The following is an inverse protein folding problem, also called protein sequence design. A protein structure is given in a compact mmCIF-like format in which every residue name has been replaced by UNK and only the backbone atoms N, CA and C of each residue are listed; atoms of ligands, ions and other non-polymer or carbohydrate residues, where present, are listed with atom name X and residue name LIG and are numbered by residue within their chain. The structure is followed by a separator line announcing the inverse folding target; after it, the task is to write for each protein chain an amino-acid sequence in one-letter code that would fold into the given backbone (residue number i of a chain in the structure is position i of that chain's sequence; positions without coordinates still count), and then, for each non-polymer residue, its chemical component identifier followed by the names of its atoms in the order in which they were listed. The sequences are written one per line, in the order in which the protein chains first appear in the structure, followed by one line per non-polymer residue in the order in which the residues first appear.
data_IF_896147872830
#
_entry.id   IF_896147872830
#
_cell.length_a   1.000
_cell.length_b   1.000
_cell.length_c   1.000
_cell.angle_alpha   90.00
_cell.angle_beta   90.00
_cell.angle_gamma   90.00
#
_symmetry.space_group_name_H-M   'P 1'
#
loop_
_entity.id
_entity.type
_entity.pdbx_description
1 polymer ?
#
# COMPACT_ATOMS: atom_id res chain seq x y z
N UNK A 1 6.37 10.30 23.58
CA UNK A 1 6.85 9.31 21.97
C UNK A 1 8.19 9.82 22.37
N UNK A 2 9.50 9.28 22.13
CA UNK A 2 11.20 9.36 22.21
C UNK A 2 11.82 9.81 21.14
N UNK A 3 11.12 8.40 20.30
CA UNK A 3 11.55 8.50 18.94
C UNK A 3 9.91 7.79 17.91
N UNK A 4 10.44 8.17 16.64
CA UNK A 4 9.35 7.80 15.72
C UNK A 4 9.76 7.66 14.21
N UNK A 5 9.95 6.36 13.84
CA UNK A 5 10.36 6.14 12.67
C UNK A 5 9.62 5.44 10.96
N UNK A 6 9.61 5.97 10.41
CA UNK A 6 8.30 5.49 9.32
C UNK A 6 9.23 5.42 8.10
N UNK A 7 8.72 3.86 7.92
CA UNK A 7 8.87 3.01 6.23
C UNK A 7 7.81 3.15 5.64
N UNK A 8 8.15 4.24 4.40
CA UNK A 8 6.95 4.74 3.84
C UNK A 8 6.74 3.74 3.07
N UNK A 9 7.47 2.54 2.07
CA UNK A 9 7.81 1.40 1.99
C UNK A 9 6.32 0.43 2.11
N UNK A 10 6.71 0.37 3.55
CA UNK A 10 5.60 -0.40 3.98
C UNK A 10 4.35 -0.02 4.74
N UNK A 11 4.35 1.07 4.73
CA UNK A 11 3.60 1.92 5.47
C UNK A 11 3.13 1.85 7.46
N UNK A 12 4.12 1.28 7.29
CA UNK A 12 4.49 1.09 8.92
C UNK A 12 5.42 2.02 9.66
N UNK A 13 4.98 2.48 10.90
CA UNK A 13 5.95 3.44 12.14
C UNK A 13 6.28 2.54 12.81
N UNK A 14 7.60 2.76 13.29
CA UNK A 14 8.08 2.23 14.32
C UNK A 14 8.41 3.26 15.11
N UNK A 15 7.59 3.29 16.58
CA UNK A 15 7.86 3.97 17.79
C UNK A 15 8.33 3.34 19.27
N UNK A 16 9.24 4.10 19.55
CA UNK A 16 9.69 4.19 20.84
C UNK A 16 9.32 5.17 22.17
N UNK A 17 8.49 4.90 23.13
CA UNK A 17 8.19 5.18 23.85
C UNK A 17 7.09 5.21 25.24
N UNK A 18 7.15 5.78 26.07
CA UNK A 18 6.14 5.54 27.25
C UNK A 18 4.10 5.79 26.67
N UNK A 19 4.09 5.71 25.52
CA UNK A 19 2.73 6.22 25.14
C UNK A 19 1.88 4.72 24.62
N UNK A 20 0.81 4.29 25.03
CA UNK A 20 -0.23 3.69 25.58
C UNK A 20 -0.60 3.30 23.47
N UNK A 21 -0.40 2.50 22.87
CA UNK A 21 -1.02 2.29 21.11
C UNK A 21 -1.95 2.72 21.24
N UNK A 22 -3.73 2.43 21.81
CA UNK A 22 -4.42 3.20 21.36
C UNK A 22 -4.46 4.76 21.87
N UNK A 23 -3.67 5.70 22.48
CA UNK A 23 -3.07 6.81 21.97
C UNK A 23 -2.56 7.28 20.99
N UNK A 24 -1.79 6.45 20.92
CA UNK A 24 -1.07 6.73 19.11
C UNK A 24 -2.48 6.31 17.87
N UNK A 25 -2.91 5.43 17.63
CA UNK A 25 -3.90 5.07 16.89
C UNK A 25 -4.89 6.21 17.10
N UNK A 26 -5.13 6.27 18.51
CA UNK A 26 -6.24 8.00 18.06
C UNK A 26 -5.51 9.04 17.68
N UNK A 27 -4.08 9.54 17.78
CA UNK A 27 -3.56 10.37 17.39
C UNK A 27 -3.92 10.50 15.64
N UNK A 28 -3.44 9.38 15.25
CA UNK A 28 -2.98 8.89 13.78
C UNK A 28 -4.57 8.87 12.62
N UNK A 29 -5.50 8.21 13.56
CA UNK A 29 -6.61 8.78 13.17
C UNK A 29 -7.12 10.18 13.45
N UNK A 30 -7.02 10.69 13.92
CA UNK A 30 -7.29 12.33 14.44
C UNK A 30 -6.17 12.81 13.01
N UNK A 31 -5.26 12.73 12.78
CA UNK A 31 -4.31 13.26 11.83
C UNK A 31 -4.91 12.45 9.94
N UNK A 32 -6.16 11.62 9.97
CA UNK A 32 -6.65 11.55 9.00
C UNK A 32 -6.08 9.63 8.50
N UNK A 33 -5.87 8.86 9.09
CA UNK A 33 -5.34 7.85 8.98
C UNK A 33 -5.85 6.64 9.49
N UNK A 34 -5.51 5.49 9.04
CA UNK A 34 -6.28 4.31 9.96
C UNK A 34 -5.06 3.54 10.55
N UNK A 35 -4.86 3.18 11.57
CA UNK A 35 -3.57 2.24 12.22
C UNK A 35 -3.75 1.41 13.18
N UNK A 36 -3.36 0.21 12.76
CA UNK A 36 -3.55 -1.18 13.52
C UNK A 36 -2.36 -1.18 14.70
N UNK A 37 -2.17 -2.17 15.57
CA UNK A 37 -0.88 -2.34 16.95
C UNK A 37 -0.46 -3.84 16.35
N UNK A 38 0.84 -3.42 16.08
CA UNK A 38 1.61 -4.51 15.56
C UNK A 38 2.69 -5.23 16.57
N UNK A 39 1.85 -6.34 17.61
CA UNK A 39 2.78 -6.07 18.90
C UNK A 39 3.57 -7.80 19.18
N UNK A 40 2.49 -8.87 18.17
CA UNK A 40 2.94 -10.01 18.74
C UNK A 40 3.44 -10.61 17.34
N UNK A 41 3.29 -10.33 16.10
CA UNK A 41 3.12 -11.10 14.72
C UNK A 41 4.86 -10.88 14.09
N UNK A 42 5.43 -11.92 13.58
CA UNK A 42 6.22 -12.23 12.92
C UNK A 42 6.33 -11.31 12.09
N UNK A 43 7.47 -10.38 11.64
CA UNK A 43 7.99 -9.89 10.15
C UNK A 43 7.27 -10.16 9.38
N UNK A 44 7.10 -11.61 8.55
CA UNK A 44 6.69 -12.17 7.68
C UNK A 44 5.01 -12.18 7.61
N UNK A 45 4.72 -12.56 8.88
CA UNK A 45 3.48 -12.81 8.78
C UNK A 45 2.91 -10.96 8.67
N UNK A 46 2.75 -10.05 9.14
CA UNK A 46 2.67 -8.51 9.17
C UNK A 46 2.88 -8.40 7.78
N UNK A 47 3.71 -9.03 6.87
CA UNK A 47 3.56 -8.59 5.32
C UNK A 47 3.08 -9.64 4.74
N UNK A 48 2.40 -10.71 5.43
CA UNK A 48 1.63 -11.50 4.44
C UNK A 48 -0.27 -10.99 4.34
N UNK A 49 -0.25 -10.12 5.90
CA UNK A 49 -1.69 -9.71 5.78
C UNK A 49 -2.07 -8.70 5.34
N UNK A 50 -1.03 -7.56 4.96
CA UNK A 50 -0.77 -6.44 4.46
C UNK A 50 -1.19 -6.83 3.19
N UNK A 51 -0.44 -7.80 2.43
CA UNK A 51 -0.36 -8.15 0.85
C UNK A 51 -2.41 -8.36 0.54
N UNK A 52 -2.10 -9.74 1.85
CA UNK A 52 -4.00 -9.82 1.77
C UNK A 52 -4.48 -8.09 1.56
N UNK A 53 -4.58 -7.51 2.54
CA UNK A 53 -5.29 -6.20 2.61
C UNK A 53 -5.16 -5.15 1.46
N UNK A 54 -3.92 -5.33 0.81
CA UNK A 54 -3.55 -4.33 -0.50
C UNK A 54 -4.25 -5.23 -1.73
N UNK A 55 -4.21 -6.44 -1.97
CA UNK A 55 -4.86 -7.03 -3.08
C UNK A 55 -6.22 -6.62 -2.76
N UNK A 56 -7.05 -7.06 -2.15
CA UNK A 56 -8.34 -6.93 -1.54
C UNK A 56 -9.01 -5.33 -2.02
N UNK A 57 -7.85 -4.64 -1.53
CA UNK A 57 -7.94 -2.95 -1.85
C UNK A 57 -7.73 -2.34 -3.53
N UNK A 58 -6.87 -3.41 -3.95
CA UNK A 58 -6.80 -3.19 -5.27
C UNK A 58 -7.66 -4.13 -6.00
N UNK A 59 -8.75 -4.96 -5.67
CA UNK A 59 -9.62 -5.70 -6.65
C UNK A 59 -10.69 -4.68 -6.48
N UNK A 60 -11.34 -4.19 -5.04
CA UNK A 60 -11.77 -2.92 -4.81
C UNK A 60 -12.04 -1.81 -5.70
N UNK A 61 -10.59 -1.22 -6.11
CA UNK A 61 -10.29 -0.48 -6.93
C UNK A 61 -11.09 -0.68 -8.25
N UNK A 62 -10.11 -1.71 -8.91
CA UNK A 62 -10.38 -2.09 -10.02
C UNK A 62 -12.01 -2.82 -10.11
N UNK A 63 -12.61 -2.91 -9.62
CA UNK A 63 -14.11 -2.85 -9.87
C UNK A 63 -15.08 -1.40 -9.37
N UNK A 64 -14.86 -0.58 -8.45
CA UNK A 64 -14.89 0.47 -9.15
C UNK A 64 -14.54 1.34 -9.93
N UNK A 65 -13.42 1.77 -10.74
CA UNK A 65 -12.97 1.89 -12.06
C UNK A 65 -13.68 1.18 -12.80
N UNK A 66 -14.39 0.19 -13.31
CA UNK A 66 -14.88 -0.57 -14.18
C UNK A 66 -16.81 -0.05 -13.81
N UNK A 67 -17.02 -0.13 -12.73
CA UNK A 67 -18.57 0.61 -12.53
C UNK A 67 -18.53 2.26 -13.35
N UNK A 68 -17.48 2.81 -13.11
CA UNK A 68 -17.29 4.27 -13.35
C UNK A 68 -16.87 4.65 -14.80
N UNK A 69 -16.12 3.53 -15.48
CA UNK A 69 -15.94 3.60 -16.98
C UNK A 69 -16.86 2.75 -17.38
N UNK A 70 -17.51 1.76 -17.04
CA UNK A 70 -18.81 1.63 -17.95
C UNK A 70 -19.56 2.73 -18.53
N UNK A 71 -20.13 3.74 -17.50
CA UNK A 71 -20.87 4.87 -17.75
C UNK A 71 -19.56 5.91 -18.27
N UNK A 72 -18.71 6.18 -18.30
CA UNK A 72 -18.10 7.30 -18.75
C UNK A 72 -17.32 6.84 -20.49
N UNK A 73 -17.13 6.10 -20.65
CA UNK A 73 -16.53 5.80 -21.70
C UNK A 73 -17.70 5.37 -22.96
N UNK A 74 -18.94 4.99 -22.58
CA UNK A 74 -20.06 5.45 -23.57
C UNK A 74 -20.43 6.83 -23.78
N UNK A 75 -20.70 7.92 -22.35
CA UNK A 75 -20.86 8.22 -22.74
C UNK A 75 -19.86 9.78 -23.32
N UNK A 76 -18.85 9.72 -22.89
CA UNK A 76 -17.43 9.95 -23.75
C UNK A 76 -17.59 9.74 -25.52
N UNK A 77 -17.73 8.43 -26.14
CA UNK A 77 -17.74 8.11 -27.12
C UNK A 77 -19.11 9.16 -27.98
N UNK A 78 -20.11 9.38 -27.17
CA UNK A 78 -21.32 9.76 -27.16
C UNK A 78 -20.51 11.12 -27.75
N UNK A 79 -20.04 11.75 -26.76
CA UNK A 79 -19.58 13.04 -26.89
C UNK A 79 -18.93 13.79 -28.66
N UNK A 80 -18.20 12.58 -28.77
CA UNK A 80 -16.92 12.35 -29.86
C UNK A 80 -17.57 12.24 -31.06
N UNK A 81 -19.01 11.36 -30.65
CA UNK A 81 -19.21 11.43 -32.25
C UNK A 81 -20.31 11.46 -32.63
N UNK A 82 -21.83 12.01 -32.06
CA UNK A 82 -22.80 12.40 -32.32
C UNK A 82 -23.22 13.92 -31.62
N UNK A 83 -22.10 14.38 -31.20
CA UNK A 83 -22.40 15.91 -31.16
C UNK A 83 -22.22 16.60 -29.71
N UNK A 84 -22.52 18.19 -29.67
CA UNK A 84 -22.53 18.20 -28.19
C UNK A 84 -23.77 18.35 -27.12
N UNK A 85 -23.64 17.52 -26.13
CA UNK A 85 -24.65 17.29 -25.28
C UNK A 85 -25.25 18.44 -24.73
N UNK A 86 -26.02 19.04 -25.33
CA UNK A 86 -27.04 20.17 -24.98
C UNK A 86 -28.18 19.58 -24.54
N UNK A 87 -29.10 20.27 -23.72
CA UNK A 87 -30.30 20.37 -23.00
C UNK A 87 -31.01 21.24 -24.44
N UNK A 88 -31.67 20.71 -25.01
CA UNK A 88 -32.63 21.46 -26.06
C UNK A 88 -33.95 21.17 -26.06
N UNK A 89 -33.80 20.12 -25.83
CA UNK A 89 -35.76 18.83 -25.97
C UNK A 89 -36.35 19.12 -24.78
N UNK A 90 -37.00 18.57 -24.44
CA UNK A 90 -37.90 18.41 -23.42
C UNK A 90 -37.68 16.73 -23.03
N UNK A 91 -37.07 15.84 -24.40
CA UNK A 91 -37.26 14.20 -24.62
C UNK A 91 -35.40 14.25 -24.05
N UNK A 92 -34.62 15.06 -24.47
CA UNK A 92 -32.76 15.48 -23.82
C UNK A 92 -32.79 15.13 -22.21
N UNK A 93 -33.42 16.54 -21.73
CA UNK A 93 -33.98 16.63 -20.33
C UNK A 93 -33.98 15.57 -19.72
N UNK A 94 -35.06 14.78 -19.99
CA UNK A 94 -35.56 13.35 -19.22
C UNK A 94 -33.83 12.43 -19.53
N UNK A 95 -33.52 12.22 -20.35
CA UNK A 95 -32.32 11.24 -20.36
C UNK A 95 -31.23 12.02 -20.23
N UNK A 96 -30.76 13.25 -19.77
CA UNK A 96 -29.63 13.73 -19.02
C UNK A 96 -30.09 13.63 -17.74
N UNK A 97 -31.14 13.37 -17.11
CA UNK A 97 -31.53 13.54 -15.69
C UNK A 97 -31.61 11.97 -15.54
N UNK A 98 -31.60 11.10 -16.26
CA UNK A 98 -30.72 9.39 -16.00
C UNK A 98 -29.90 9.51 -15.94
N UNK A 99 -29.38 10.14 -16.87
CA UNK A 99 -28.21 10.02 -16.87
C UNK A 99 -26.94 10.53 -15.18
N UNK A 100 -27.78 11.66 -15.54
CA UNK A 100 -27.11 12.43 -13.93
C UNK A 100 -27.33 11.67 -12.54
N UNK A 101 -28.33 10.85 -12.59
CA UNK A 101 -28.87 10.31 -11.48
C UNK A 101 -28.09 9.32 -11.45
N UNK A 102 -27.45 8.35 -12.63
CA UNK A 102 -26.53 6.80 -13.21
C UNK A 102 -25.10 7.38 -12.39
N UNK A 103 -24.83 9.07 -12.86
CA UNK A 103 -23.15 9.38 -12.87
C UNK A 103 -23.93 9.61 -10.57
N UNK A 104 -24.35 10.25 -10.58
CA UNK A 104 -24.61 10.54 -9.01
C UNK A 104 -24.45 8.86 -8.02
N UNK A 105 -24.84 7.73 -8.84
CA UNK A 105 -24.72 6.34 -8.68
C UNK A 105 -23.09 6.13 -8.48
N UNK A 106 -22.39 6.71 -9.31
CA UNK A 106 -21.52 5.93 -9.59
C UNK A 106 -19.76 6.99 -8.88
N UNK A 107 -20.68 8.28 -8.09
CA UNK A 107 -20.03 9.12 -7.17
C UNK A 107 -20.15 8.13 -6.11
N UNK A 108 -21.57 8.06 -5.77
CA UNK A 108 -21.80 7.21 -4.56
C UNK A 108 -21.31 5.85 -4.33
N UNK A 109 -20.70 5.17 -5.22
CA UNK A 109 -20.46 3.85 -5.12
C UNK A 109 -18.88 3.48 -5.49
N UNK A 110 -18.28 4.10 -6.12
CA UNK A 110 -17.37 3.99 -6.79
C UNK A 110 -16.27 5.25 -6.41
N UNK A 111 -17.22 6.64 -6.17
CA UNK A 111 -16.18 7.93 -5.81
C UNK A 111 -16.21 7.83 -4.16
N UNK A 112 -16.96 7.22 -3.54
CA UNK A 112 -17.27 7.52 -1.97
C UNK A 112 -16.02 8.09 -1.30
N UNK A 113 -15.01 7.18 -1.42
CA UNK A 113 -14.02 7.32 -0.52
C UNK A 113 -13.26 8.71 -0.75
N UNK A 114 -13.24 8.93 -1.99
CA UNK A 114 -12.90 10.46 -2.18
C UNK A 114 -13.28 11.33 -1.72
N UNK A 115 -14.64 11.47 -1.50
CA UNK A 115 -15.34 12.54 -0.81
C UNK A 115 -15.05 12.51 0.52
N UNK A 116 -15.38 11.58 1.77
CA UNK A 116 -14.65 11.15 2.54
C UNK A 116 -13.10 11.29 2.97
N UNK A 117 -12.70 11.40 2.62
CA UNK A 117 -11.13 11.80 2.31
C UNK A 117 -10.92 13.42 2.25
N UNK A 118 -11.83 14.34 1.48
CA UNK A 118 -11.75 15.45 1.23
C UNK A 118 -12.49 16.05 2.45
N UNK A 119 -13.42 15.47 2.84
CA UNK A 119 -13.85 16.12 4.33
C UNK A 119 -13.25 15.89 5.35
N UNK A 120 -12.43 15.05 5.45
CA UNK A 120 -11.32 14.49 6.65
C UNK A 120 -10.07 15.50 6.25
N UNK A 121 -9.62 15.97 5.16
CA UNK A 121 -8.50 16.83 4.74
C UNK A 121 -9.17 18.36 4.98
N UNK A 122 -10.03 18.43 4.72
CA UNK A 122 -11.23 19.92 5.26
C UNK A 122 -11.00 19.97 6.32
N UNK A 123 -11.82 19.01 7.16
CA UNK A 123 -11.30 19.27 8.58
C UNK A 123 -10.14 19.48 9.27
N UNK A 124 -9.12 18.81 8.82
CA UNK A 124 -7.82 18.86 9.38
C UNK A 124 -7.21 20.43 8.59
N UNK A 125 -7.95 21.23 8.25
CA UNK A 125 -7.32 22.42 7.19
C UNK A 125 -6.10 22.33 6.67
N UNK A 126 -6.30 21.18 5.59
CA UNK A 126 -5.25 20.43 4.76
C UNK A 126 -5.96 20.33 3.22
N UNK A 127 -5.39 20.26 1.96
CA UNK A 127 -5.74 20.00 1.04
C UNK A 127 -5.00 18.96 0.09
N UNK A 128 -5.83 17.96 -0.04
CA UNK A 128 -5.12 16.55 -0.77
C UNK A 128 -5.75 16.09 -2.15
N UNK A 129 -5.12 15.28 -2.50
CA UNK A 129 -5.70 14.22 -3.95
C UNK A 129 -7.28 14.73 -4.24
N UNK A 130 -7.48 13.92 -2.82
CA UNK A 130 -8.79 13.54 -2.32
C UNK A 130 -9.92 14.91 -2.93
N UNK A 131 -9.03 16.12 -2.48
CA UNK A 131 -9.98 17.15 -1.92
C UNK A 131 -10.22 17.88 -3.74
N UNK A 132 -9.11 17.86 -4.07
CA UNK A 132 -8.62 18.38 -6.01
C UNK A 132 -10.35 17.51 -6.50
N UNK A 133 -9.90 16.09 -6.27
CA UNK A 133 -11.11 15.04 -6.96
C UNK A 133 -12.23 15.74 -6.77
N UNK A 134 -13.16 15.58 -5.33
CA UNK A 134 -14.33 15.93 -4.93
C UNK A 134 -14.54 17.15 -5.18
N UNK A 135 -13.68 18.38 -5.28
CA UNK A 135 -14.41 19.25 -5.85
C UNK A 135 -14.31 19.65 -7.59
N UNK A 136 -13.77 18.94 -7.94
CA UNK A 136 -13.56 18.69 -9.28
C UNK A 136 -15.13 18.30 -10.01
N UNK A 137 -15.40 17.06 -9.69
CA UNK A 137 -16.34 16.38 -9.85
C UNK A 137 -17.61 16.68 -9.13
N UNK A 138 -17.41 16.49 -8.00
CA UNK A 138 -18.59 17.44 -7.23
C UNK A 138 -19.54 18.98 -8.21
N UNK A 139 -18.41 19.69 -8.52
CA UNK A 139 -18.84 21.02 -9.27
C UNK A 139 -19.27 20.67 -10.40
N UNK A 140 -18.49 19.54 -11.62
CA UNK A 140 -19.05 18.91 -12.61
C UNK A 140 -20.61 18.45 -12.70
N UNK A 141 -20.54 17.61 -11.43
CA UNK A 141 -22.27 17.33 -11.55
C UNK A 141 -23.27 18.21 -10.68
N UNK A 142 -22.63 18.98 -10.01
CA UNK A 142 -23.98 19.91 -9.54
C UNK A 142 -24.61 20.52 -10.79
N UNK A 143 -23.18 21.58 -12.02
CA UNK A 143 -23.37 22.35 -12.84
C UNK A 143 -24.23 21.32 -13.60
N UNK A 144 -23.83 19.84 -14.33
CA UNK A 144 -24.48 19.34 -14.70
C UNK A 144 -25.96 19.12 -14.55
N UNK A 145 -26.20 19.11 -13.19
CA UNK A 145 -27.92 18.78 -12.90
C UNK A 145 -28.47 20.08 -12.86
N UNK A 146 -28.09 21.64 -12.42
CA UNK A 146 -28.72 22.71 -12.55
C UNK A 146 -28.59 22.52 -13.76
N UNK A 147 -27.88 22.92 -14.88
CA UNK A 147 -28.69 22.67 -16.78
C UNK A 147 -29.83 22.07 -17.08
N UNK A 148 -29.65 21.05 -16.66
CA UNK A 148 -30.74 19.74 -16.48
C UNK A 148 -32.37 20.26 -15.71
N UNK A 149 -31.92 20.96 -14.59
CA UNK A 149 -33.07 21.42 -14.14
C UNK A 149 -33.52 22.81 -14.52
N UNK A 150 -32.40 23.78 -14.81
CA UNK A 150 -32.90 25.12 -14.95
C UNK A 150 -32.78 25.53 -16.69
N UNK A 151 -33.56 24.59 -17.35
CA UNK A 151 -32.15 24.99 -18.79
C UNK A 151 -33.04 26.31 -19.56
N UNK A 152 -33.91 26.98 -19.25
CA UNK A 152 -33.79 28.80 -19.44
C UNK A 152 -32.90 29.49 -19.11
N UNK A 153 -33.10 29.36 -17.91
CA UNK A 153 -31.17 30.53 -16.95
C UNK A 153 -29.86 30.36 -17.57
N UNK A 154 -29.77 29.47 -18.04
CA UNK A 154 -28.61 28.92 -18.65
C UNK A 154 -28.82 29.17 -20.57
N UNK A 155 -27.77 30.18 -21.03
CA UNK A 155 -27.42 30.26 -22.19
C UNK A 155 -27.78 29.35 -22.96
N UNK A 156 -27.55 29.30 -24.27
CA UNK A 156 -28.15 28.11 -25.12
C UNK A 156 -26.29 27.40 -25.26
N UNK A 157 -25.45 28.46 -25.48
CA UNK A 157 -23.98 28.28 -25.51
C UNK A 157 -23.74 27.21 -24.40
N UNK A 158 -23.73 27.66 -23.11
CA UNK A 158 -23.77 26.94 -22.04
C UNK A 158 -24.28 25.92 -21.24
N UNK A 159 -25.30 25.14 -22.23
CA UNK A 159 -26.15 24.39 -22.01
C UNK A 159 -25.34 22.54 -21.94
N UNK A 160 -23.76 22.90 -21.84
CA UNK A 160 -23.49 21.65 -21.87
C UNK A 160 -23.48 20.63 -20.97
N UNK A 161 -23.50 19.23 -20.57
CA UNK A 161 -23.35 18.69 -19.25
C UNK A 161 -21.81 18.06 -19.33
N UNK A 162 -21.65 17.76 -18.28
CA UNK A 162 -20.15 17.43 -17.93
C UNK A 162 -20.26 16.07 -16.70
N UNK A 163 -21.39 15.02 -17.46
CA UNK A 163 -21.17 14.08 -16.37
C UNK A 163 -20.20 12.77 -16.84
N UNK A 164 -20.00 12.91 -18.22
CA UNK A 164 -19.39 12.26 -18.84
C UNK A 164 -17.62 12.12 -17.94
N UNK A 165 -17.04 13.68 -17.71
CA UNK A 165 -15.93 14.06 -17.00
C UNK A 165 -16.36 13.46 -15.77
N UNK A 166 -17.35 14.10 -14.80
CA UNK A 166 -17.41 13.08 -13.80
C UNK A 166 -17.17 11.24 -13.58
N UNK A 167 -18.09 10.78 -14.36
CA UNK A 167 -17.58 9.34 -14.35
C UNK A 167 -16.35 8.91 -14.97
N UNK A 168 -15.46 9.91 -15.59
CA UNK A 168 -14.55 9.44 -16.43
C UNK A 168 -13.32 9.37 -15.55
N UNK A 169 -13.16 10.87 -14.35
CA UNK A 169 -12.56 11.48 -13.87
C UNK A 169 -12.20 10.31 -12.85
N UNK A 170 -13.03 9.71 -12.00
CA UNK A 170 -13.60 8.78 -10.55
C UNK A 170 -13.03 7.66 -11.22
N UNK A 171 -13.45 7.33 -12.42
CA UNK A 171 -12.73 5.90 -12.79
C UNK A 171 -10.79 5.62 -13.81
N UNK A 172 -10.66 6.78 -14.31
CA UNK A 172 -9.18 6.99 -14.72
C UNK A 172 -8.19 6.61 -12.96
N UNK A 173 -8.87 7.58 -12.25
CA UNK A 173 -7.73 7.61 -10.79
C UNK A 173 -8.54 6.55 -9.89
N UNK A 174 -9.22 5.78 -10.19
CA UNK A 174 -9.49 4.51 -9.27
C UNK A 174 -8.67 3.48 -10.03
N UNK A 175 -8.44 3.46 -10.97
CA UNK A 175 -6.96 3.07 -12.27
C UNK A 175 -6.12 3.40 -11.84
N UNK A 176 -5.48 4.48 -11.83
CA UNK A 176 -4.30 5.06 -11.05
C UNK A 176 -3.81 4.51 -9.92
N UNK A 177 -4.63 4.40 -8.83
CA UNK A 177 -4.81 3.83 -7.96
C UNK A 177 -4.20 2.59 -7.70
N UNK A 178 -5.18 1.87 -8.66
CA UNK A 178 -4.94 0.26 -8.24
C UNK A 178 -3.65 -0.25 -9.06
N UNK A 179 -3.23 0.95 -10.22
CA UNK A 179 -1.75 0.72 -10.92
C UNK A 179 -0.61 1.03 -9.86
N UNK A 180 -0.76 2.21 -8.85
CA UNK A 180 -0.10 2.56 -8.32
C UNK A 180 0.18 1.07 -6.99
N UNK A 181 -0.97 0.33 -6.67
CA UNK A 181 -0.45 -0.41 -5.63
C UNK A 181 -0.15 -1.81 -6.10
N UNK A 182 -0.14 -2.11 -7.69
CA UNK A 182 0.40 -3.05 -8.14
C UNK A 182 1.69 -3.30 -8.28
N UNK A 183 2.43 -1.54 -8.74
CA UNK A 183 3.40 -1.30 -8.76
C UNK A 183 4.67 -1.12 -7.61
N UNK A 184 3.40 -1.06 -6.26
CA UNK A 184 4.35 -1.07 -4.82
C UNK A 184 4.30 -2.50 -4.37
N UNK A 185 3.31 -3.45 -4.94
CA UNK A 185 3.68 -4.94 -4.42
C UNK A 185 4.66 -5.69 -4.79
N UNK A 186 5.18 -4.77 -6.16
CA UNK A 186 6.50 -5.96 -6.44
C UNK A 186 8.08 -5.43 -5.48
N UNK A 187 7.79 -4.57 -5.27
CA UNK A 187 9.05 -4.11 -4.49
C UNK A 187 8.86 -4.53 -2.86
N UNK A 188 7.36 -4.63 -2.48
CA UNK A 188 7.63 -4.94 -1.43
C UNK A 188 7.60 -6.77 -1.65
N UNK A 189 7.46 -7.57 -2.76
CA UNK A 189 7.77 -8.70 -3.07
C UNK A 189 9.52 -9.12 -2.72
N UNK A 190 10.15 -8.41 -3.31
CA UNK A 190 11.72 -7.87 -3.56
C UNK A 190 11.82 -8.27 -1.66
N UNK A 191 11.69 -7.20 -1.34
CA UNK A 191 11.69 -6.89 0.51
C UNK A 191 11.84 -8.49 1.43
N UNK A 192 10.30 -8.78 0.66
CA UNK A 192 9.72 -10.25 1.31
C UNK A 192 11.18 -11.38 1.26
N UNK A 193 11.58 -11.13 -0.47
CA UNK A 193 12.83 -12.27 -0.31
C UNK A 193 13.72 -12.29 0.28
N UNK A 194 14.44 -10.94 0.62
CA UNK A 194 15.26 -10.83 1.81
C UNK A 194 15.09 -10.85 3.43
N UNK A 195 14.35 -10.54 3.27
CA UNK A 195 13.75 -11.17 4.93
C UNK A 195 13.73 -12.69 5.36
N UNK A 196 13.63 -13.59 3.70
CA UNK A 196 13.23 -14.71 3.68
C UNK A 196 14.06 -15.52 3.51
N UNK A 197 15.33 -14.80 3.40
CA UNK A 197 16.90 -15.40 3.43
C UNK A 197 17.44 -15.72 4.49
N UNK A 198 16.68 -14.79 5.43
CA UNK A 198 17.56 -14.92 7.25
C UNK A 198 16.89 -16.27 7.72
N UNK A 199 17.47 -17.11 8.32
CA UNK A 199 17.71 -18.82 8.86
C UNK A 199 16.75 -18.29 10.22
N UNK A 200 15.33 -19.25 9.88
CA UNK A 200 14.25 -19.01 11.22
C UNK A 200 14.72 -20.10 12.22
N UNK A 201 15.75 -20.59 12.00
CA UNK A 201 16.00 -21.43 13.14
C UNK A 201 17.43 -21.27 13.27
N UNK A 202 18.05 -21.34 14.36
CA UNK A 202 19.43 -21.62 15.00
C UNK A 202 19.58 -23.02 15.74
N UNK A 203 20.76 -23.75 15.19
CA UNK A 203 20.72 -25.02 15.81
C UNK A 203 21.76 -25.15 16.77
N UNK A 204 21.84 -24.63 18.30
CA UNK A 204 22.03 -24.64 19.17
C UNK A 204 22.41 -25.68 19.93
N UNK A 205 23.57 -26.23 20.28
CA UNK A 205 24.24 -26.89 21.28
C UNK A 205 24.31 -26.85 22.73
N UNK A 206 23.35 -27.45 23.69
CA UNK A 206 22.90 -27.38 25.11
C UNK A 206 23.41 -28.57 25.70
N UNK A 207 23.90 -28.77 26.99
CA UNK A 207 24.18 -30.09 27.67
C UNK A 207 24.35 -30.90 26.33
N UNK A 208 25.61 -30.80 25.52
CA UNK A 208 25.83 -31.51 24.37
C UNK A 208 25.26 -32.31 23.43
N UNK A 209 23.51 -31.85 23.27
CA UNK A 209 23.00 -32.26 22.10
C UNK A 209 22.83 -31.06 21.37
N UNK A 210 22.17 -31.35 20.07
CA UNK A 210 22.32 -30.42 18.78
C UNK A 210 20.31 -30.41 19.09
N UNK A 211 19.95 -29.28 19.40
CA UNK A 211 19.06 -28.82 19.12
C UNK A 211 18.62 -27.81 18.63
N UNK A 212 17.54 -27.82 17.63
CA UNK A 212 16.79 -26.93 16.29
C UNK A 212 15.95 -26.01 16.90
N UNK A 213 16.27 -24.19 17.41
CA UNK A 213 15.60 -23.69 18.07
C UNK A 213 14.67 -22.56 17.01
N UNK A 214 14.63 -21.92 17.55
CA UNK A 214 13.58 -20.74 17.03
C UNK A 214 14.54 -19.43 16.64
N UNK A 215 15.28 -18.50 16.18
CA UNK A 215 16.16 -17.76 16.12
C UNK A 215 16.00 -16.83 17.58
N UNK A 216 14.95 -16.68 17.31
CA UNK A 216 14.12 -15.81 18.64
C UNK A 216 14.46 -16.02 20.35
N UNK A 217 14.57 -16.93 20.32
CA UNK A 217 14.87 -18.17 21.45
C UNK A 217 16.69 -18.31 21.42
N UNK A 218 17.11 -17.66 20.55
CA UNK A 218 18.60 -18.36 20.97
C UNK A 218 19.31 -17.09 21.93
N UNK A 219 19.89 -17.15 22.81
CA UNK A 219 20.57 -16.10 24.23
C UNK A 219 22.10 -16.04 23.98
N UNK A 220 22.51 -14.91 24.31
CA UNK A 220 23.93 -14.30 24.51
C UNK A 220 24.34 -15.32 25.42
N UNK A 221 25.86 -16.07 24.38
CA UNK A 221 26.64 -16.96 25.44
C UNK A 221 25.85 -18.91 24.73
N UNK A 222 25.00 -18.59 23.97
CA UNK A 222 24.26 -20.25 23.01
C UNK A 222 25.91 -20.64 22.70
N UNK A 223 25.87 -21.77 22.55
CA UNK A 223 27.19 -22.13 21.01
C UNK A 223 26.18 -23.23 19.79
N UNK A 224 26.63 -22.14 19.27
CA UNK A 224 25.41 -22.54 17.80
C UNK A 224 26.29 -23.14 17.00
N UNK A 225 25.69 -24.71 16.35
CA UNK A 225 26.44 -25.22 15.84
C UNK A 225 26.32 -25.08 14.15
N UNK A 226 27.19 -24.36 13.10
CA UNK A 226 27.08 -24.41 11.82
C UNK A 226 27.34 -25.56 11.12
N UNK A 227 26.71 -26.32 9.86
CA UNK A 227 27.29 -27.41 9.12
C UNK A 227 28.01 -26.52 7.64
N UNK A 228 28.42 -27.09 6.93
CA UNK A 228 29.11 -26.58 5.68
C UNK A 228 27.88 -26.49 4.81
N UNK A 229 27.85 -25.16 4.21
CA UNK A 229 26.53 -25.24 3.59
C UNK A 229 25.91 -24.56 4.16
N UNK A 230 25.59 -24.22 5.30
CA UNK A 230 24.67 -23.15 6.24
C UNK A 230 25.35 -22.10 6.44
N UNK A 231 23.72 -21.27 6.32
CA UNK A 231 23.72 -20.08 6.44
C UNK A 231 24.38 -19.57 8.32
N UNK A 232 25.09 -18.83 8.51
CA UNK A 232 25.49 -18.16 9.59
C UNK A 232 23.89 -17.79 10.20
N UNK A 233 23.25 -17.64 11.68
CA UNK A 233 21.99 -17.52 11.94
C UNK A 233 22.40 -16.17 12.77
N UNK A 234 23.37 -16.12 13.84
CA UNK A 234 23.27 -14.69 14.41
C UNK A 234 24.93 -14.56 14.46
N UNK A 235 25.22 -13.20 14.79
CA UNK A 235 26.79 -12.72 15.18
C UNK A 235 26.93 -13.30 16.14
N UNK A 236 28.75 -13.37 16.26
CA UNK A 236 28.91 -14.67 16.94
C UNK A 236 30.88 -14.31 16.66
N UNK A 237 31.40 -15.27 17.67
CA UNK A 237 32.77 -15.93 17.52
C UNK A 237 32.88 -16.80 17.61
N UNK A 238 33.81 -17.40 16.56
CA UNK A 238 33.92 -18.60 16.51
C UNK A 238 34.97 -19.70 17.63
N UNK A 239 34.09 -20.34 18.30
CA UNK A 239 34.48 -20.60 19.49
C UNK A 239 35.22 -22.02 19.08
N UNK A 240 35.23 -22.93 18.08
CA UNK A 240 36.05 -24.25 17.44
C UNK A 240 35.70 -23.93 16.17
N UNK A 241 36.64 -25.03 15.35
CA UNK A 241 36.68 -25.37 14.09
C UNK A 241 37.87 -24.17 13.57
N UNK A 242 37.86 -24.59 11.59
CA UNK A 242 38.63 -23.66 10.98
C UNK A 242 37.44 -23.44 9.22
N UNK A 243 37.38 -22.78 9.17
CA UNK A 243 36.05 -23.02 7.97
C UNK A 243 36.22 -21.80 6.95
N UNK A 244 35.76 -21.57 5.80
CA UNK A 244 35.50 -20.63 4.72
C UNK A 244 34.60 -19.98 4.98
N UNK A 245 33.89 -18.62 5.30
CA UNK A 245 33.01 -18.19 4.96
C UNK A 245 32.69 -17.07 3.98
N UNK A 246 31.47 -17.17 3.26
CA UNK A 246 31.25 -16.04 2.40
C UNK A 246 30.43 -15.15 2.56
N UNK A 247 30.92 -14.27 2.67
CA UNK A 247 30.34 -12.81 3.04
C UNK A 247 30.08 -11.94 1.85
N UNK A 248 30.29 -12.44 0.92
CA UNK A 248 30.09 -11.36 -0.65
C UNK A 248 28.67 -10.85 -0.55
N UNK A 249 27.57 -11.33 0.08
CA UNK A 249 26.26 -10.86 0.37
C UNK A 249 26.02 -9.49 1.15
N UNK A 250 27.18 -9.28 1.76
CA UNK A 250 27.29 -7.89 2.92
C UNK A 250 28.55 -7.35 2.34
N UNK A 251 28.93 -7.82 1.86
CA UNK A 251 30.84 -6.84 1.35
C UNK A 251 31.39 -6.56 0.40
N UNK A 252 30.48 -7.68 -0.57
CA UNK A 252 30.46 -7.35 -2.03
C UNK A 252 31.56 -8.11 -2.73
N UNK A 253 32.43 -8.63 -1.37
CA UNK A 253 34.08 -8.89 -2.19
C UNK A 253 33.62 -10.62 -2.58
N UNK A 254 33.94 -11.21 -3.64
CA UNK A 254 33.20 -12.80 -3.77
C UNK A 254 34.11 -13.50 -3.71
N UNK A 255 35.40 -13.55 -2.52
CA UNK A 255 36.19 -14.20 -2.30
C UNK A 255 35.55 -14.60 -0.83
N UNK A 256 35.91 -15.79 -0.64
CA UNK A 256 35.41 -16.38 0.87
C UNK A 256 36.48 -16.14 1.62
N UNK A 257 36.43 -15.58 3.27
CA UNK A 257 37.03 -15.42 3.82
C UNK A 257 37.64 -16.33 4.84
N UNK A 258 38.23 -17.15 5.25
CA UNK A 258 39.31 -17.70 6.34
C UNK A 258 38.90 -17.07 7.55
N UNK A 259 38.30 -17.96 8.16
CA UNK A 259 37.73 -17.56 10.10
C UNK A 259 38.36 -19.17 10.71
N UNK A 260 39.25 -18.50 11.77
CA UNK A 260 39.62 -19.56 12.97
C UNK A 260 39.09 -19.13 14.42
N UNK A 261 39.32 -19.93 14.83
CA UNK A 261 38.87 -19.93 16.59
C UNK A 261 38.92 -17.94 16.75
N UNK A 262 38.09 -17.69 17.38
CA UNK A 262 38.54 -16.30 18.05
C UNK A 262 37.86 -15.18 16.86
N UNK A 263 38.00 -15.61 15.77
CA UNK A 263 37.44 -14.54 14.83
C UNK A 263 35.81 -14.34 15.03
N UNK A 264 35.40 -13.21 14.14
CA UNK A 264 34.04 -13.03 13.83
C UNK A 264 33.28 -13.27 13.13
N UNK A 265 32.11 -13.79 13.35
CA UNK A 265 31.24 -13.81 12.40
C UNK A 265 29.57 -13.22 12.07
N UNK A 266 29.30 -13.32 10.86
CA UNK A 266 28.01 -12.12 10.77
C UNK A 266 27.16 -12.98 10.16
N UNK A 267 26.14 -12.83 10.91
CA UNK A 267 24.59 -13.85 10.48
C UNK A 267 24.26 -13.26 8.96
N UNK A 268 23.85 -14.01 8.32
CA UNK A 268 23.71 -14.08 6.65
C UNK A 268 24.42 -14.45 5.65
N UNK A 269 25.85 -14.92 6.32
CA UNK A 269 27.08 -15.47 5.77
C UNK A 269 26.90 -16.77 5.52
N UNK A 270 27.90 -17.19 4.34
CA UNK A 270 26.99 -18.65 3.87
C UNK A 270 28.74 -19.93 4.85
N UNK A 271 28.55 -20.38 5.71
CA UNK A 271 29.58 -21.51 6.19
C UNK A 271 30.10 -22.52 4.71
N UNK A 272 30.97 -22.29 3.99
CA UNK A 272 31.49 -22.97 2.97
C UNK A 272 31.71 -24.68 3.09
N UNK A 273 33.02 -24.56 4.24
CA UNK A 273 34.12 -25.46 3.66
C UNK A 273 34.60 -26.26 5.17
N UNK A 274 34.07 -26.36 6.38
CA UNK A 274 34.48 -26.45 7.00
C UNK A 274 33.12 -26.67 8.62
#
# INVERSE_FOLDING_TARGET
VKEAVMNLAQSTVSVTGHATAEAMINAIRAAGYDAESITDSSDQSVLDEKEKADEAYHKRLMREMWIALSLGVPLMIYSLVVGEMTVTTTMERAVWLIVGLLTFGVMFFAGRHFYIGAWKSFANHSANMDTLIALGTGTAWIYSMFVVFFPSLVPEMARHVYFEATAMIIGLINLGLALEIKARGRTSEAIKRLIGLQPKTARVVRNGEEVDIAIERVQLGDHVRVRPGEKISVDGIVSDGLTAVDESMLTGEPMPVEKATGDEVVAGTINKSG
#
